data_IF_805561249216
#
_entry.id   IF_805561249216
#
_cell.length_a   1.000
_cell.length_b   1.000
_cell.length_c   1.000
_cell.angle_alpha   90.00
_cell.angle_beta   90.00
_cell.angle_gamma   90.00
#
_symmetry.space_group_name_H-M   'P 1'
#
loop_
_entity.id
_entity.type
_entity.pdbx_description
1 polymer ?
#
# COMPACT_ATOMS: atom_id res chain seq x y z
N UNK A 1 -16.29 -14.21 -46.39
CA UNK A 1 -16.06 -14.58 -45.51
C UNK A 1 -15.96 -12.81 -44.51
N UNK A 2 -15.81 -11.72 -45.21
CA UNK A 2 -15.02 -10.48 -44.52
C UNK A 2 -16.98 -10.05 -43.92
N UNK A 3 -18.01 -10.28 -44.42
CA UNK A 3 -18.93 -9.63 -43.48
C UNK A 3 -19.46 -10.68 -42.20
N UNK A 4 -18.96 -12.06 -42.51
CA UNK A 4 -19.52 -12.27 -41.64
C UNK A 4 -18.76 -12.88 -40.12
N UNK A 5 -17.51 -12.18 -40.51
CA UNK A 5 -16.34 -11.59 -38.85
C UNK A 5 -16.95 -10.66 -38.57
N UNK A 6 -17.37 -9.73 -39.05
CA UNK A 6 -18.11 -7.88 -39.15
C UNK A 6 -19.31 -8.63 -37.75
N UNK A 7 -20.50 -9.47 -38.29
CA UNK A 7 -21.42 -9.77 -37.72
C UNK A 7 -21.01 -10.45 -36.32
N UNK A 8 -19.55 -11.60 -36.61
CA UNK A 8 -19.60 -12.39 -35.29
C UNK A 8 -18.94 -11.02 -34.28
N UNK A 9 -18.22 -10.00 -34.33
CA UNK A 9 -17.70 -9.03 -33.46
C UNK A 9 -18.91 -8.20 -32.88
N UNK A 10 -19.61 -8.39 -34.23
CA UNK A 10 -21.07 -7.11 -33.82
C UNK A 10 -21.75 -7.76 -32.16
N UNK A 11 -21.93 -9.05 -32.44
CA UNK A 11 -22.43 -10.58 -31.51
C UNK A 11 -21.44 -10.29 -30.64
N UNK A 12 -20.72 -10.35 -30.10
CA UNK A 12 -19.39 -10.68 -29.44
C UNK A 12 -19.22 -8.86 -28.43
N UNK A 13 -19.79 -8.12 -29.13
CA UNK A 13 -19.61 -6.81 -28.42
C UNK A 13 -21.12 -6.33 -28.02
N UNK A 14 -21.89 -7.14 -28.32
CA UNK A 14 -23.49 -6.85 -27.56
C UNK A 14 -23.40 -7.82 -26.50
N UNK A 15 -22.99 -9.19 -26.29
CA UNK A 15 -22.59 -9.69 -25.18
C UNK A 15 -21.86 -9.22 -24.32
N UNK A 16 -21.05 -8.47 -24.32
CA UNK A 16 -20.04 -7.55 -23.43
C UNK A 16 -20.12 -6.80 -22.87
N UNK A 17 -21.23 -5.93 -23.63
CA UNK A 17 -22.26 -4.80 -23.13
C UNK A 17 -23.39 -5.13 -21.89
N UNK A 18 -24.19 -6.11 -22.41
CA UNK A 18 -24.70 -7.15 -21.44
C UNK A 18 -24.26 -7.29 -20.04
N UNK A 19 -23.16 -8.09 -20.20
CA UNK A 19 -22.47 -8.21 -19.27
C UNK A 19 -22.11 -6.84 -18.34
N UNK A 20 -21.36 -5.83 -18.72
CA UNK A 20 -21.19 -4.98 -17.54
C UNK A 20 -22.45 -4.26 -17.34
N UNK A 21 -23.27 -4.26 -17.87
CA UNK A 21 -24.55 -4.11 -17.20
C UNK A 21 -25.36 -4.23 -16.09
N UNK A 22 -25.06 -5.81 -16.13
CA UNK A 22 -25.51 -6.84 -15.11
C UNK A 22 -24.70 -6.73 -13.78
N UNK A 23 -23.23 -6.56 -13.95
CA UNK A 23 -22.22 -6.56 -13.00
C UNK A 23 -22.34 -5.24 -12.34
N UNK A 24 -22.50 -4.07 -12.71
CA UNK A 24 -22.71 -2.56 -12.36
C UNK A 24 -23.67 -2.64 -11.20
N UNK A 25 -24.95 -3.70 -11.88
CA UNK A 25 -25.96 -3.52 -11.19
C UNK A 25 -25.82 -4.39 -9.89
N UNK A 26 -25.29 -5.50 -9.96
CA UNK A 26 -25.12 -6.39 -8.38
C UNK A 26 -24.11 -5.25 -7.71
N UNK A 27 -22.91 -5.01 -8.48
CA UNK A 27 -22.25 -4.03 -7.19
C UNK A 27 -22.92 -2.91 -6.73
N UNK A 28 -23.84 -2.27 -7.58
CA UNK A 28 -25.05 -1.41 -6.53
C UNK A 28 -25.65 -1.68 -5.93
N UNK A 29 -26.18 -2.70 -6.09
CA UNK A 29 -27.03 -3.62 -4.71
C UNK A 29 -26.50 -3.96 -3.50
N UNK A 30 -25.71 -4.26 -3.86
CA UNK A 30 -24.70 -5.33 -3.15
C UNK A 30 -24.50 -4.10 -2.12
N UNK A 31 -23.51 -2.62 -2.23
CA UNK A 31 -23.19 -2.21 -1.43
C UNK A 31 -24.67 -1.00 -0.50
N UNK A 32 -25.52 -0.96 -1.59
CA UNK A 32 -26.66 -0.13 -0.86
C UNK A 32 -27.16 -1.27 0.37
N UNK A 33 -27.16 -2.27 0.21
CA UNK A 33 -27.48 -3.20 1.36
C UNK A 33 -26.29 -2.95 1.88
N UNK A 34 -25.13 -3.35 2.09
CA UNK A 34 -23.93 -3.38 2.78
C UNK A 34 -23.68 -2.20 3.49
N UNK A 35 -24.18 -0.95 2.95
CA UNK A 35 -23.52 0.50 3.79
C UNK A 35 -25.14 0.68 4.92
N UNK A 36 -25.87 0.48 4.04
CA UNK A 36 -27.70 -0.01 4.57
C UNK A 36 -27.54 -0.75 5.95
N UNK A 37 -26.51 -1.94 6.35
CA UNK A 37 -26.65 -2.56 7.58
C UNK A 37 -25.31 -1.94 8.24
N UNK A 38 -24.12 -1.41 7.83
CA UNK A 38 -23.40 -0.46 8.67
C UNK A 38 -23.88 0.37 9.20
N UNK A 39 -24.77 1.22 8.70
CA UNK A 39 -25.58 2.65 9.05
C UNK A 39 -26.59 1.80 10.13
N UNK A 40 -26.86 0.85 10.24
CA UNK A 40 -28.03 -0.24 11.59
C UNK A 40 -26.91 -0.40 12.63
N UNK A 41 -25.78 -0.23 12.50
CA UNK A 41 -24.58 -0.90 13.46
C UNK A 41 -24.43 -2.44 13.24
N UNK A 42 -25.26 -2.93 12.01
CA UNK A 42 -24.99 -4.63 11.53
C UNK A 42 -23.58 -5.37 11.22
N UNK A 43 -22.62 -5.14 11.58
CA UNK A 43 -21.32 -5.04 11.67
C UNK A 43 -21.24 -6.32 10.37
N UNK A 44 -21.40 -7.88 11.43
CA UNK A 44 -21.45 -8.93 10.99
C UNK A 44 -22.02 -9.12 9.84
N UNK A 45 -23.64 -8.77 9.60
CA UNK A 45 -24.28 -9.29 8.50
C UNK A 45 -23.49 -8.04 7.33
N UNK A 46 -23.35 -6.87 7.46
CA UNK A 46 -22.33 -6.09 6.31
C UNK A 46 -21.43 -7.15 6.15
N UNK A 47 -20.29 -7.69 6.92
CA UNK A 47 -18.99 -8.22 6.80
C UNK A 47 -19.30 -9.27 5.13
N UNK A 48 -20.50 -10.05 5.78
CA UNK A 48 -21.07 -10.98 5.05
C UNK A 48 -21.39 -11.06 3.29
N UNK A 49 -22.41 -9.36 3.12
CA UNK A 49 -22.19 -8.91 2.10
C UNK A 49 -21.43 -8.30 1.34
N UNK A 50 -19.96 -7.53 2.12
CA UNK A 50 -19.07 -7.28 1.30
C UNK A 50 -18.32 -8.31 1.04
N UNK A 51 -17.88 -9.59 1.40
CA UNK A 51 -17.52 -10.35 0.90
C UNK A 51 -18.12 -11.47 -0.54
N UNK A 52 -19.34 -11.14 -0.44
CA UNK A 52 -20.38 -11.34 -1.91
C UNK A 52 -19.24 -10.36 -2.67
N UNK A 53 -19.38 -9.25 -2.72
CA UNK A 53 -18.83 -7.96 -3.96
C UNK A 53 -17.36 -8.42 -3.92
N UNK A 54 -16.50 -9.17 -3.01
CA UNK A 54 -15.24 -8.89 -3.02
C UNK A 54 -14.84 -10.36 -3.86
N UNK A 55 -15.23 -11.04 -3.60
CA UNK A 55 -15.66 -12.56 -4.26
C UNK A 55 -15.82 -12.45 -5.62
N UNK A 56 -16.88 -11.34 -6.33
CA UNK A 56 -17.13 -10.82 -7.34
C UNK A 56 -16.57 -10.11 -8.02
N UNK A 57 -15.41 -9.37 -7.50
CA UNK A 57 -14.53 -8.33 -8.12
C UNK A 57 -13.43 -9.05 -8.43
N UNK A 58 -13.11 -10.19 -7.36
CA UNK A 58 -11.60 -11.13 -7.56
C UNK A 58 -12.00 -11.55 -8.99
N UNK A 59 -13.36 -12.87 -9.35
CA UNK A 59 -13.59 -13.18 -10.67
C UNK A 59 -13.61 -12.16 -11.45
N UNK A 60 -13.91 -10.84 -11.62
CA UNK A 60 -13.85 -9.85 -12.70
C UNK A 60 -12.62 -9.19 -12.53
N UNK A 61 -11.80 -9.61 -11.50
CA UNK A 61 -10.13 -8.98 -12.04
C UNK A 61 -10.69 -7.02 -11.77
N UNK A 62 -11.48 -6.87 -11.18
CA UNK A 62 -12.44 -5.20 -10.77
C UNK A 62 -11.49 -4.86 -9.72
N UNK A 63 -10.05 -4.20 -10.01
CA UNK A 63 -9.60 -3.43 -8.90
C UNK A 63 -9.87 -2.72 -7.86
N UNK A 64 -10.49 -1.82 -8.76
CA UNK A 64 -11.67 -0.66 -7.85
C UNK A 64 -12.63 -1.31 -6.74
N UNK A 65 -13.10 -1.73 -7.46
CA UNK A 65 -14.52 -3.01 -6.47
C UNK A 65 -13.38 -3.93 -5.64
N UNK A 66 -12.65 -4.51 -5.82
CA UNK A 66 -11.99 -5.21 -5.06
C UNK A 66 -11.00 -4.97 -3.55
N UNK A 67 -10.44 -3.93 -3.96
CA UNK A 67 -9.61 -2.90 -3.01
C UNK A 67 -10.34 -2.03 -1.99
N UNK A 68 -12.37 -1.98 -2.32
CA UNK A 68 -13.13 -1.22 -1.78
C UNK A 68 -13.44 -2.46 -1.06
N UNK A 69 -13.67 -3.45 -1.22
CA UNK A 69 -14.30 -4.43 -0.50
C UNK A 69 -13.28 -4.61 0.61
N UNK A 70 -11.94 -5.06 0.56
CA UNK A 70 -10.97 -5.10 1.07
C UNK A 70 -11.14 -3.53 2.28
N UNK A 71 -11.08 -2.91 2.10
CA UNK A 71 -10.82 -1.55 2.93
C UNK A 71 -12.14 -1.31 3.98
N UNK A 72 -13.34 -1.88 3.00
CA UNK A 72 -14.89 -1.62 4.00
C UNK A 72 -14.99 -3.21 4.43
N UNK A 73 -14.42 -4.26 4.37
CA UNK A 73 -14.62 -5.52 5.13
C UNK A 73 -13.34 -5.23 6.55
N UNK A 74 -12.38 -4.86 6.00
CA UNK A 74 -11.87 -4.44 7.28
C UNK A 74 -12.19 -3.49 8.45
N UNK A 75 -13.23 -2.70 8.07
CA UNK A 75 -13.84 -1.43 8.82
C UNK A 75 -15.38 -2.01 9.34
N UNK A 76 -15.64 -3.18 8.60
CA UNK A 76 -16.96 -3.90 9.61
C UNK A 76 -16.18 -4.47 10.26
N UNK A 77 -14.86 -5.24 10.06
CA UNK A 77 -15.21 -6.53 11.38
C UNK A 77 -13.89 -5.83 12.20
N UNK A 78 -13.82 -4.24 12.22
CA UNK A 78 -13.06 -4.16 13.42
C UNK A 78 -13.60 -3.77 15.29
N UNK A 79 -14.93 -3.62 14.89
CA UNK A 79 -15.67 -3.21 16.17
C UNK A 79 -16.38 -5.21 16.53
N UNK A 80 -16.15 -5.78 15.91
CA UNK A 80 -16.47 -7.55 16.07
C UNK A 80 -15.21 -8.39 16.86
N UNK A 81 -13.86 -7.49 17.32
CA UNK A 81 -13.31 -8.76 17.53
C UNK A 81 -11.90 -7.50 18.34
N UNK A 82 -12.19 -8.20 19.94
CA UNK A 82 -11.18 -7.39 20.83
C UNK A 82 -9.13 -7.84 20.53
N UNK A 83 -9.52 -8.89 19.29
CA UNK A 83 -8.48 -9.13 18.56
C UNK A 83 -8.02 -9.21 17.10
N UNK A 84 -8.87 -8.34 16.17
CA UNK A 84 -9.04 -7.91 15.72
C UNK A 84 -7.79 -7.96 14.43
N UNK A 85 -6.59 -7.59 14.73
CA UNK A 85 -5.37 -7.39 14.04
C UNK A 85 -4.94 -9.28 13.68
N UNK A 86 -5.54 -9.98 14.87
CA UNK A 86 -4.77 -11.41 14.34
C UNK A 86 -5.57 -12.36 13.74
N UNK A 87 -6.68 -12.16 12.62
CA UNK A 87 -7.17 -12.37 11.45
C UNK A 87 -7.07 -11.73 10.84
N UNK A 88 -6.47 -9.96 10.61
CA UNK A 88 -6.81 -9.67 9.53
C UNK A 88 -5.12 -9.60 8.73
N UNK A 89 -3.99 -10.11 9.23
CA UNK A 89 -2.82 -10.09 8.62
C UNK A 89 -2.54 -11.72 7.65
N UNK A 90 -3.74 -12.60 8.33
CA UNK A 90 -3.65 -13.84 7.70
C UNK A 90 -4.41 -13.61 6.19
N UNK A 91 -5.70 -12.89 6.59
CA UNK A 91 -6.37 -12.18 5.45
C UNK A 91 -5.45 -11.45 4.23
N UNK A 92 -4.95 -10.87 4.53
CA UNK A 92 -4.24 -10.31 3.56
C UNK A 92 -3.07 -11.27 2.65
N UNK A 93 -2.58 -12.13 3.67
CA UNK A 93 -1.50 -13.26 3.28
C UNK A 93 -2.66 -14.11 1.99
N UNK A 94 -3.38 -14.37 2.84
CA UNK A 94 -4.30 -15.02 1.46
C UNK A 94 -4.76 -14.71 0.21
N UNK A 95 -5.23 -13.29 0.13
CA UNK A 95 -5.31 -12.21 -1.32
C UNK A 95 -4.52 -12.55 -1.80
N UNK A 96 -3.43 -12.10 -0.94
CA UNK A 96 -1.86 -11.57 -1.71
C UNK A 96 -1.97 -13.37 -2.91
N UNK A 97 -2.14 -14.45 -2.30
CA UNK A 97 -1.85 -15.72 -2.99
C UNK A 97 -2.35 -15.24 -4.48
N UNK A 98 -3.31 -14.63 -4.47
CA UNK A 98 -4.25 -14.67 -5.61
C UNK A 98 -4.31 -13.35 -6.97
N UNK A 99 -3.93 -12.62 -5.80
CA UNK A 99 -3.65 -11.27 -6.44
C UNK A 99 -3.01 -10.80 -7.85
N UNK A 100 -3.25 -10.14 -8.82
CA UNK A 100 -2.49 -9.85 -9.73
C UNK A 100 -2.06 -8.35 -9.63
N UNK A 101 -1.11 -7.43 -10.72
CA UNK A 101 -1.31 -6.66 -10.90
C UNK A 101 -2.53 -5.80 -11.62
N UNK A 102 -3.20 -4.81 -10.83
CA UNK A 102 -2.36 -3.66 -10.17
C UNK A 102 -2.62 -3.75 -8.36
N UNK A 103 -3.44 -4.77 -8.31
CA UNK A 103 -4.20 -5.15 -7.22
C UNK A 103 -3.08 -6.00 -6.09
N UNK A 104 -1.96 -6.24 -6.60
CA UNK A 104 -0.99 -6.92 -5.38
C UNK A 104 -0.10 -6.17 -4.93
N UNK A 105 0.44 -5.27 -5.72
CA UNK A 105 1.04 -3.64 -5.38
C UNK A 105 -0.17 -2.79 -4.23
N UNK A 106 -1.32 -2.65 -4.35
CA UNK A 106 -1.99 -2.07 -3.21
C UNK A 106 -1.62 -2.96 -2.18
N UNK A 107 -1.96 -4.09 -2.34
CA UNK A 107 -2.51 -4.95 -1.04
C UNK A 107 -0.98 -4.95 -0.46
N UNK A 108 0.14 -5.05 -0.99
CA UNK A 108 1.23 -4.82 -0.30
C UNK A 108 1.55 -3.83 0.85
N UNK A 109 0.96 -2.37 0.01
CA UNK A 109 1.20 -0.94 0.39
C UNK A 109 0.45 -1.26 1.79
N UNK A 110 -1.07 -1.84 1.58
CA UNK A 110 -1.79 -2.30 3.01
C UNK A 110 -1.42 -2.56 4.38
N UNK A 111 -0.34 -4.00 3.73
CA UNK A 111 -0.04 -4.82 4.51
C UNK A 111 1.04 -4.36 5.27
N UNK A 112 2.30 -3.71 4.59
CA UNK A 112 3.08 -2.70 5.27
C UNK A 112 2.77 -2.01 6.06
N UNK A 113 1.31 -0.98 5.86
CA UNK A 113 0.70 -0.05 6.96
C UNK A 113 0.45 -0.99 7.98
N UNK A 114 -0.45 -2.09 7.97
CA UNK A 114 -0.98 -3.10 8.95
C UNK A 114 -0.02 -3.01 10.07
N UNK A 115 1.37 -3.98 9.72
CA UNK A 115 2.11 -4.42 10.28
C UNK A 115 3.10 -2.93 11.04
N UNK A 116 2.78 -1.67 10.63
CA UNK A 116 3.46 -0.71 11.13
C UNK A 116 1.98 -0.28 12.20
N UNK A 117 0.88 -0.17 12.12
CA UNK A 117 0.05 0.18 12.88
C UNK A 117 0.05 -0.60 14.19
N UNK A 118 0.15 -1.89 14.02
CA UNK A 118 0.21 -2.97 14.69
C UNK A 118 1.46 -2.84 15.93
N UNK A 119 2.75 -2.33 15.10
CA UNK A 119 3.78 -2.17 16.40
C UNK A 119 3.45 -0.91 16.49
N UNK A 120 2.57 0.35 16.30
CA UNK A 120 2.53 1.38 16.98
C UNK A 120 1.81 1.13 18.24
N UNK A 121 0.97 0.75 18.24
CA UNK A 121 -0.36 0.09 19.19
C UNK A 121 0.59 -0.75 20.07
N UNK A 122 1.32 -1.54 20.06
CA UNK A 122 1.82 -2.14 20.78
C UNK A 122 3.20 -2.21 21.50
N UNK A 123 3.64 -0.98 20.76
CA UNK A 123 5.09 -0.37 20.99
C UNK A 123 5.60 -0.19 22.69
N UNK A 124 4.57 0.46 23.56
CA UNK A 124 4.99 0.74 24.60
C UNK A 124 4.77 -1.07 25.68
N UNK A 125 4.19 -2.06 25.63
CA UNK A 125 3.89 -3.31 25.66
C UNK A 125 5.77 -3.98 25.04
N UNK A 126 5.72 -3.53 24.21
CA UNK A 126 7.07 -4.61 24.02
C UNK A 126 8.23 -3.90 24.75
N UNK A 127 8.22 -2.57 24.42
CA UNK A 127 9.38 -2.25 25.35
C UNK A 127 9.81 -2.25 27.11
N UNK A 128 8.82 -2.56 27.58
CA UNK A 128 8.32 -3.06 28.59
C UNK A 128 8.53 -4.82 28.86
N UNK A 129 8.67 -5.35 28.11
CA UNK A 129 9.19 -6.55 27.86
C UNK A 129 10.85 -6.37 27.35
N UNK A 130 11.26 -5.66 26.77
CA UNK A 130 12.50 -6.03 26.20
C UNK A 130 13.31 -5.31 27.64
N UNK A 131 12.72 -4.66 28.63
CA UNK A 131 13.48 -4.23 29.64
C UNK A 131 13.56 -5.50 31.41
N UNK A 132 12.57 -6.31 30.75
CA UNK A 132 12.36 -7.12 31.90
C UNK A 132 12.93 -8.39 31.13
N UNK A 133 13.38 -8.85 29.96
CA UNK A 133 14.37 -10.05 29.37
C UNK A 133 15.08 -10.01 28.88
N UNK A 134 16.53 -10.25 28.83
CA UNK A 134 17.26 -10.21 28.53
C UNK A 134 17.18 -11.94 27.40
N UNK A 135 16.38 -11.76 26.96
CA UNK A 135 16.57 -13.44 26.09
C UNK A 135 15.33 -13.61 25.41
N UNK A 136 15.95 -13.21 23.88
CA UNK A 136 15.07 -13.62 22.37
C UNK A 136 14.54 -14.80 22.80
N UNK A 137 13.01 -15.08 22.76
CA UNK A 137 12.24 -15.97 23.09
C UNK A 137 11.41 -16.26 21.29
N UNK A 138 12.33 -17.62 21.18
CA UNK A 138 11.92 -17.56 19.54
C UNK A 138 10.65 -17.85 19.36
N UNK A 139 10.25 -17.72 17.98
CA UNK A 139 8.93 -17.48 17.09
C UNK A 139 7.74 -18.70 17.68
N UNK A 140 6.94 -18.23 18.43
CA UNK A 140 6.04 -19.31 18.95
C UNK A 140 4.87 -19.25 17.76
N UNK A 141 5.19 -20.66 16.90
CA UNK A 141 3.85 -20.67 15.98
C UNK A 141 2.70 -20.85 16.61
N UNK A 142 1.74 -20.59 16.05
CA UNK A 142 0.52 -20.43 16.85
C UNK A 142 -0.23 -21.57 16.05
N UNK A 143 -1.29 -22.59 16.88
CA UNK A 143 -1.54 -23.85 16.00
C UNK A 143 -2.43 -23.73 14.63
N UNK A 144 -2.39 -22.04 13.52
CA UNK A 144 -3.28 -22.28 12.60
C UNK A 144 -1.68 -22.11 11.32
N UNK A 145 -0.53 -22.24 11.76
CA UNK A 145 0.84 -22.01 11.18
C UNK A 145 0.80 -20.34 11.01
N UNK A 146 0.03 -19.72 11.50
CA UNK A 146 0.60 -18.35 11.42
C UNK A 146 1.56 -17.91 12.64
N UNK A 147 2.69 -16.62 12.51
CA UNK A 147 3.22 -16.63 13.37
C UNK A 147 2.72 -15.94 14.51
N UNK A 148 2.74 -15.77 15.86
CA UNK A 148 2.66 -15.29 17.10
C UNK A 148 2.70 -13.37 17.15
N UNK A 149 2.26 -12.51 16.04
CA UNK A 149 2.89 -11.26 16.19
C UNK A 149 2.85 -10.34 17.72
N UNK A 150 2.04 -11.16 19.08
CA UNK A 150 2.28 -10.87 20.06
C UNK A 150 4.19 -11.24 20.43
N UNK A 151 4.70 -11.99 20.18
CA UNK A 151 5.72 -12.42 19.97
C UNK A 151 6.79 -11.52 19.02
N UNK A 152 6.37 -10.52 18.49
CA UNK A 152 7.43 -10.07 17.33
C UNK A 152 8.07 -9.07 18.10
N UNK A 153 9.44 -8.62 17.79
CA UNK A 153 10.56 -7.71 18.06
C UNK A 153 10.06 -6.20 17.27
N UNK A 154 10.57 -5.46 18.08
CA UNK A 154 10.27 -4.08 16.63
C UNK A 154 11.25 -4.53 15.58
N UNK A 155 12.13 -5.00 15.83
CA UNK A 155 13.11 -5.04 14.26
C UNK A 155 12.32 -6.09 13.38
N UNK A 156 11.68 -7.13 13.51
CA UNK A 156 10.72 -8.08 13.07
C UNK A 156 9.60 -7.28 12.38
N UNK A 157 8.78 -6.59 13.00
CA UNK A 157 7.89 -5.64 12.35
C UNK A 157 8.16 -4.88 11.63
N UNK A 158 9.35 -3.97 12.09
CA UNK A 158 10.21 -3.03 10.81
C UNK A 158 10.35 -3.82 9.50
N UNK A 159 11.23 -5.05 9.50
CA UNK A 159 11.48 -5.84 8.31
C UNK A 159 10.23 -6.29 7.84
N UNK A 160 9.06 -7.02 8.23
CA UNK A 160 8.06 -7.08 7.41
C UNK A 160 7.41 -6.23 6.63
N UNK A 161 7.27 -4.89 7.64
CA UNK A 161 6.46 -3.48 6.96
C UNK A 161 7.54 -3.29 5.75
N UNK A 162 8.79 -3.24 5.63
CA UNK A 162 9.80 -2.75 4.70
C UNK A 162 9.51 -3.48 3.59
N UNK A 163 9.66 -5.17 4.08
CA UNK A 163 9.66 -5.81 2.69
C UNK A 163 8.19 -5.27 2.06
N UNK A 164 7.17 -5.07 2.92
CA UNK A 164 5.80 -5.16 2.26
C UNK A 164 6.00 -3.76 1.53
N UNK A 165 6.08 -2.66 1.71
CA UNK A 165 6.44 -1.75 0.79
C UNK A 165 7.22 -1.53 -0.24
N UNK A 166 8.60 -2.30 -0.36
CA UNK A 166 9.51 -2.63 -1.01
C UNK A 166 9.04 -3.54 -2.18
N UNK A 167 7.80 -4.18 -1.96
CA UNK A 167 6.70 -5.16 -2.97
C UNK A 167 6.26 -4.21 -3.55
N UNK A 168 5.68 -3.58 -2.79
CA UNK A 168 4.89 -2.85 -3.56
C UNK A 168 4.81 -2.04 -4.55
N UNK A 169 6.54 -1.76 -4.73
CA UNK A 169 7.21 -0.66 -5.81
C UNK A 169 8.02 -1.82 -7.04
N UNK A 170 7.77 -3.28 -7.03
CA UNK A 170 8.25 -4.06 -7.58
C UNK A 170 7.81 -3.97 -9.73
N UNK A 171 6.72 -3.31 -9.42
CA UNK A 171 5.95 -3.31 -10.93
C UNK A 171 6.56 -1.41 -11.11
N UNK A 172 7.45 -1.33 -11.16
CA UNK A 172 7.49 0.59 -11.42
C UNK A 172 6.94 0.82 -12.67
N UNK A 173 7.48 0.12 -13.78
CA UNK A 173 7.23 0.75 -14.94
C UNK A 173 5.50 0.71 -15.07
N UNK A 174 5.28 -0.60 -14.77
CA UNK A 174 3.54 -0.95 -14.91
C UNK A 174 3.03 0.50 -14.36
N UNK A 175 3.00 0.25 -12.98
CA UNK A 175 2.56 1.25 -11.96
C UNK A 175 2.61 2.87 -12.47
N UNK A 176 3.37 3.19 -12.86
CA UNK A 176 4.33 4.47 -13.88
C UNK A 176 3.17 4.67 -14.75
N UNK A 177 2.61 3.51 -15.41
CA UNK A 177 1.61 3.63 -16.70
C UNK A 177 0.48 3.78 -16.29
N UNK A 178 0.17 3.52 -15.24
CA UNK A 178 -1.08 3.33 -14.62
C UNK A 178 -2.34 4.47 -14.00
N UNK A 179 -2.90 4.96 -14.40
CA UNK A 179 -3.29 6.32 -14.00
C UNK A 179 -3.93 6.03 -12.61
N UNK A 180 -3.85 6.95 -11.68
CA UNK A 180 -4.28 6.33 -10.10
C UNK A 180 -5.98 6.86 -10.23
N UNK A 181 -6.52 7.60 -10.95
CA UNK A 181 -8.27 7.80 -11.09
C UNK A 181 -8.70 6.70 -11.67
N UNK A 182 -8.38 4.99 -11.75
CA UNK A 182 -8.81 3.92 -11.83
C UNK A 182 -8.94 3.24 -10.95
N UNK A 183 -8.73 3.20 -9.69
CA UNK A 183 -8.81 3.03 -8.13
C UNK A 183 -8.99 3.98 -7.08
N UNK A 184 -9.13 5.23 -7.56
CA UNK A 184 -9.81 6.75 -7.16
C UNK A 184 -11.08 6.20 -6.05
N UNK A 185 -11.74 5.39 -6.06
CA UNK A 185 -13.08 4.99 -5.06
C UNK A 185 -12.54 4.61 -3.97
N UNK A 186 -11.13 3.83 -4.36
CA UNK A 186 -10.95 3.21 -2.88
C UNK A 186 -9.92 4.06 -1.97
N UNK A 187 -8.84 4.59 -2.29
CA UNK A 187 -7.83 5.94 -2.01
C UNK A 187 -8.10 6.64 -0.77
N UNK A 188 -8.22 6.57 0.20
CA UNK A 188 -8.51 7.90 1.30
C UNK A 188 -7.97 8.98 0.55
N UNK A 189 -9.15 9.63 0.82
CA UNK A 189 -9.38 11.08 0.03
C UNK A 189 -8.41 12.54 0.95
N UNK A 190 -7.60 12.49 -0.02
CA UNK A 190 -6.66 13.59 0.24
C UNK A 190 -6.88 15.08 -0.77
N UNK A 191 -6.86 15.95 -0.50
CA UNK A 191 -7.11 17.07 -1.09
C UNK A 191 -6.10 17.01 -2.47
N UNK A 192 -6.09 17.48 -3.57
CA UNK A 192 -5.47 17.48 -5.14
C UNK A 192 -4.25 16.59 -5.30
N UNK A 193 -4.77 14.97 -4.83
CA UNK A 193 -4.17 14.23 -4.80
C UNK A 193 -4.00 13.56 -6.68
N UNK A 194 -5.17 14.23 -7.58
CA UNK A 194 -4.79 13.37 -9.19
C UNK A 194 -4.25 14.35 -9.57
N UNK A 195 -3.32 15.65 -8.85
CA UNK A 195 -2.08 16.03 -9.78
C UNK A 195 -0.96 16.03 -9.21
N UNK A 196 -1.02 15.72 -7.65
CA UNK A 196 0.59 16.02 -7.37
C UNK A 196 0.91 14.03 -7.36
N UNK A 197 -0.20 13.33 -7.04
CA UNK A 197 0.34 11.71 -7.91
C UNK A 197 -0.93 11.01 -8.71
N UNK A 198 -0.24 11.14 -9.84
CA UNK A 198 -1.23 11.21 -10.96
C UNK A 198 -1.09 9.89 -11.34
N UNK A 199 -0.12 8.51 -10.87
CA UNK A 199 0.04 7.31 -11.06
C UNK A 199 0.04 6.93 -10.02
N UNK A 200 -0.12 5.11 -9.67
CA UNK A 200 -0.21 4.34 -9.12
C UNK A 200 1.04 4.56 -8.15
N UNK A 201 2.38 4.76 -9.22
CA UNK A 201 3.92 4.69 -8.74
C UNK A 201 3.71 5.87 -7.96
N UNK A 202 3.22 7.20 -8.02
CA UNK A 202 3.44 8.31 -7.37
C UNK A 202 2.40 7.76 -5.71
N UNK A 203 1.35 6.89 -5.58
CA UNK A 203 1.23 7.16 -4.50
C UNK A 203 1.61 5.83 -3.59
N UNK A 204 1.93 4.73 -4.30
CA UNK A 204 3.02 4.12 -3.56
C UNK A 204 4.18 4.14 -3.12
N UNK A 205 4.83 5.34 -3.99
CA UNK A 205 6.16 5.42 -3.44
C UNK A 205 6.04 6.76 -2.61
N UNK A 206 5.00 7.26 -2.10
CA UNK A 206 4.55 8.30 -1.62
C UNK A 206 4.00 7.86 0.12
N UNK A 207 3.80 7.03 -0.06
CA UNK A 207 3.11 5.83 0.84
C UNK A 207 4.33 5.18 1.68
N UNK A 208 5.58 4.51 0.64
CA UNK A 208 6.77 3.94 0.87
C UNK A 208 7.45 5.19 2.24
N UNK A 209 7.43 6.49 1.09
CA UNK A 209 8.21 6.92 1.49
C UNK A 209 7.91 7.64 3.42
N UNK A 210 6.49 7.63 3.31
CA UNK A 210 5.84 8.02 4.64
C UNK A 210 6.44 6.68 5.81
N UNK A 211 6.49 5.51 5.50
CA UNK A 211 7.12 4.67 6.08
C UNK A 211 8.67 4.49 6.34
N UNK A 212 9.39 5.06 4.80
CA UNK A 212 10.89 5.27 5.42
C UNK A 212 11.18 5.96 6.28
N UNK A 213 11.05 7.42 6.10
CA UNK A 213 11.05 8.53 6.47
C UNK A 213 10.55 8.62 8.06
N UNK A 214 10.11 7.56 8.82
CA UNK A 214 9.84 7.49 10.36
C UNK A 214 11.18 7.42 10.97
N UNK A 215 12.10 8.32 11.47
CA UNK A 215 13.02 8.76 12.66
C UNK A 215 13.25 7.67 13.77
N UNK A 216 11.92 6.98 14.19
CA UNK A 216 12.00 5.78 15.22
C UNK A 216 12.62 4.00 14.58
N UNK A 217 13.39 3.95 13.34
CA UNK A 217 13.49 2.95 12.81
C UNK A 217 14.79 3.49 13.11
N UNK A 218 15.36 4.14 13.83
CA UNK A 218 16.94 4.21 13.61
C UNK A 218 17.34 4.41 15.13
N UNK A 219 16.72 4.35 16.18
CA UNK A 219 16.44 3.90 17.84
C UNK A 219 17.02 2.62 17.78
N UNK A 220 17.00 1.73 16.76
CA UNK A 220 17.26 0.03 17.03
C UNK A 220 18.79 -0.50 16.71
N UNK A 221 19.47 0.47 15.79
CA UNK A 221 20.49 0.58 14.81
C UNK A 221 21.93 1.25 15.66
N UNK A 222 23.17 0.43 15.21
CA UNK A 222 24.56 1.02 15.20
C UNK A 222 24.85 2.24 14.76
N UNK A 223 25.39 3.24 14.96
CA UNK A 223 25.80 4.81 15.36
C UNK A 223 26.57 5.06 13.82
N UNK A 224 26.98 3.85 12.71
CA UNK A 224 26.85 4.47 11.60
C UNK A 224 26.12 5.19 10.72
N UNK A 225 24.98 6.32 11.08
CA UNK A 225 24.42 6.76 10.35
C UNK A 225 24.59 7.06 8.74
N UNK A 226 24.36 7.26 7.65
CA UNK A 226 24.65 8.29 6.48
C UNK A 226 23.87 9.61 7.08
N UNK A 227 24.49 10.79 6.64
CA UNK A 227 24.55 11.65 7.35
C UNK A 227 24.10 12.42 6.26
N UNK A 228 22.90 13.35 6.46
CA UNK A 228 22.09 14.27 5.03
C UNK A 228 22.93 15.69 5.17
N UNK A 229 24.47 15.73 6.05
CA UNK A 229 24.66 16.65 6.27
C UNK A 229 25.46 17.67 4.72
N UNK A 230 25.26 16.31 3.36
CA UNK A 230 26.05 17.11 2.26
C UNK A 230 24.84 18.23 1.42
N UNK A 231 25.74 19.24 1.10
CA UNK A 231 25.05 20.44 0.44
C UNK A 231 24.10 19.67 -0.66
N UNK A 232 25.02 18.45 -1.23
CA UNK A 232 24.22 17.96 -2.04
C UNK A 232 23.28 17.41 -2.18
N UNK A 233 22.44 17.16 -1.15
CA UNK A 233 21.48 16.80 -0.85
C UNK A 233 20.59 17.64 -1.07
N UNK A 234 20.59 19.22 -0.48
CA UNK A 234 19.72 19.97 -1.44
C UNK A 234 19.73 21.05 -2.55
N UNK A 235 20.37 20.01 -3.19
CA UNK A 235 20.85 20.39 -4.61
C UNK A 235 19.30 20.69 -5.67
N UNK A 236 19.60 21.71 -6.34
CA UNK A 236 18.31 21.95 -7.59
C UNK A 236 17.87 20.38 -7.66
N UNK A 237 16.95 20.24 -8.44
CA UNK A 237 16.32 18.53 -8.71
C UNK A 237 17.21 18.11 -9.78
N UNK A 238 17.84 18.42 -10.81
CA UNK A 238 18.48 18.03 -11.93
C UNK A 238 20.05 17.57 -10.99
N UNK A 239 20.19 17.93 -10.72
CA UNK A 239 21.84 17.54 -9.95
C UNK A 239 21.56 16.78 -8.50
N UNK A 240 20.39 16.79 -7.80
CA UNK A 240 19.98 15.87 -7.20
C UNK A 240 19.84 14.49 -7.43
N UNK A 241 19.17 14.36 -8.97
CA UNK A 241 18.72 13.32 -9.24
C UNK A 241 20.07 12.26 -10.27
N UNK A 242 21.20 13.13 -10.01
CA UNK A 242 22.59 12.71 -10.67
C UNK A 242 23.37 12.73 -9.72
N UNK A 243 23.25 12.71 -8.51
CA UNK A 243 24.07 12.77 -7.24
C UNK A 243 24.42 11.46 -7.14
N UNK A 244 25.60 10.45 -7.04
CA UNK A 244 26.25 9.19 -6.93
C UNK A 244 25.60 8.78 -5.60
N UNK A 245 25.49 7.57 -5.11
CA UNK A 245 24.79 7.12 -4.11
C UNK A 245 26.21 6.04 -3.69
N UNK A 246 26.92 5.94 -2.33
CA UNK A 246 27.94 5.17 -2.15
C UNK A 246 27.81 4.12 -1.95
N UNK A 247 28.59 3.31 -3.04
CA UNK A 247 28.07 1.30 -2.66
C UNK A 247 28.23 0.78 -0.47
N UNK A 248 29.04 1.21 -0.48
CA UNK A 248 29.44 1.07 1.16
C UNK A 248 28.12 1.48 2.13
N UNK A 249 26.94 2.26 1.79
CA UNK A 249 26.17 2.51 2.14
C UNK A 249 24.86 2.08 1.89
N UNK A 250 24.89 1.11 1.14
CA UNK A 250 23.31 0.37 0.43
C UNK A 250 22.38 -0.27 0.92
N UNK A 251 22.71 -0.59 2.40
CA UNK A 251 21.92 -1.14 3.51
C UNK A 251 21.52 0.24 4.38
N UNK A 252 21.70 1.35 3.58
CA UNK A 252 21.19 2.40 4.91
C UNK A 252 19.77 2.73 4.44
N UNK A 253 18.61 2.87 5.52
CA UNK A 253 17.59 3.08 5.22
C UNK A 253 17.12 4.94 4.24
N UNK A 254 17.82 5.53 5.04
CA UNK A 254 17.55 7.06 4.35
C UNK A 254 18.62 7.02 3.07
N UNK A 255 19.34 6.07 2.50
CA UNK A 255 19.55 5.86 1.36
C UNK A 255 18.89 5.12 0.04
N UNK A 256 17.48 4.37 0.91
CA UNK A 256 16.84 3.95 -0.07
C UNK A 256 15.70 5.02 0.24
N UNK A 257 15.58 6.05 0.88
CA UNK A 257 14.44 7.23 1.12
C UNK A 257 15.04 8.47 -0.30
N UNK A 258 16.54 8.31 -0.32
CA UNK A 258 17.11 9.63 -1.42
C UNK A 258 16.91 8.75 -2.55
N UNK A 259 17.02 7.39 -2.83
CA UNK A 259 16.69 6.74 -3.96
C UNK A 259 15.60 6.53 -4.22
N UNK A 260 14.66 6.81 -3.51
CA UNK A 260 13.32 7.06 -4.28
C UNK A 260 12.58 8.17 -4.49
N UNK A 261 13.12 9.21 -3.89
CA UNK A 261 13.24 11.00 -4.61
C UNK A 261 13.84 10.98 -5.24
N UNK A 262 14.96 10.28 -5.68
CA UNK A 262 15.49 10.48 -7.17
C UNK A 262 14.67 9.74 -8.36
N UNK A 263 14.24 8.36 -7.81
CA UNK A 263 13.53 8.08 -8.92
C UNK A 263 12.22 8.63 -9.25
N UNK A 264 11.67 9.21 -8.24
CA UNK A 264 10.02 10.11 -8.20
C UNK A 264 10.33 11.50 -9.02
N UNK A 265 11.25 12.12 -9.00
CA UNK A 265 11.75 13.47 -9.38
C UNK A 265 12.55 12.95 -10.75
N UNK A 266 13.35 11.43 -11.33
CA UNK A 266 13.52 11.92 -12.72
C UNK A 266 12.36 11.35 -13.42
N UNK A 267 11.26 10.65 -13.04
CA UNK A 267 10.13 10.26 -13.59
C UNK A 267 9.19 11.53 -14.38
N UNK A 268 9.25 12.06 -13.35
CA UNK A 268 8.14 13.69 -13.41
C UNK A 268 9.14 14.96 -13.82
N UNK A 269 10.49 14.93 -14.13
CA UNK A 269 11.02 15.88 -14.51
C UNK A 269 10.87 16.31 -16.16
N UNK A 270 9.90 15.46 -17.03
CA UNK A 270 9.64 16.90 -18.39
C UNK A 270 8.13 16.30 -17.96
N UNK A 271 7.65 16.23 -17.06
CA UNK A 271 6.17 16.15 -17.12
C UNK A 271 5.65 17.75 -17.21
N UNK A 272 4.71 18.56 -18.30
CA UNK A 272 4.38 19.43 -19.16
C UNK A 272 3.61 20.12 -17.47
N UNK A 273 2.74 19.85 -16.66
CA UNK A 273 2.68 19.81 -15.71
C UNK A 273 3.70 19.49 -14.50
N UNK A 274 4.39 20.62 -13.95
CA UNK A 274 5.20 20.36 -12.96
C UNK A 274 4.72 20.20 -11.29
N UNK A 275 3.16 19.91 -11.32
CA UNK A 275 2.75 19.68 -9.70
C UNK A 275 3.46 18.52 -9.01
N UNK A 276 3.67 17.46 -10.41
CA UNK A 276 4.38 16.26 -9.23
C UNK A 276 5.71 16.39 -9.12
N UNK A 277 6.30 16.69 -9.89
CA UNK A 277 7.52 17.23 -9.44
C UNK A 277 7.34 18.35 -8.48
N UNK A 278 7.07 19.25 -8.12
CA UNK A 278 7.19 20.21 -7.20
C UNK A 278 6.82 19.30 -5.82
N UNK A 279 5.78 18.60 -5.86
CA UNK A 279 5.08 18.33 -4.55
C UNK A 279 6.59 16.93 -4.22
N UNK A 280 6.89 16.51 -4.81
CA UNK A 280 8.01 15.57 -4.53
C UNK A 280 9.36 15.61 -3.87
N UNK A 281 9.75 17.10 -4.75
CA UNK A 281 10.81 18.06 -4.24
C UNK A 281 10.80 18.58 -2.84
N UNK A 282 9.64 19.16 -2.85
CA UNK A 282 9.10 19.71 -1.47
C UNK A 282 9.21 18.76 -0.42
N UNK A 283 8.70 17.51 -0.70
CA UNK A 283 8.80 16.93 0.28
C UNK A 283 10.66 15.83 0.66
N UNK A 284 11.02 15.90 -0.58
CA UNK A 284 12.33 15.52 -0.43
C UNK A 284 13.28 16.64 0.33
N UNK A 285 12.88 17.84 -0.35
CA UNK A 285 14.02 18.96 1.07
C UNK A 285 13.53 19.16 1.90
N UNK A 286 11.84 18.83 2.57
CA UNK A 286 11.67 18.83 3.93
C UNK A 286 12.57 17.11 4.68
N UNK A 287 12.40 16.22 4.27
CA UNK A 287 12.74 14.78 4.45
C UNK A 287 14.52 15.36 4.85
N UNK A 288 15.37 15.87 3.72
CA UNK A 288 16.64 15.95 4.33
C UNK A 288 16.75 17.06 5.09
N UNK A 289 16.30 17.68 5.53
CA UNK A 289 16.00 19.38 6.62
C UNK A 289 15.86 18.70 7.70
N UNK A 290 15.24 17.36 7.85
CA UNK A 290 14.71 17.13 8.89
C UNK A 290 15.85 16.05 9.79
N UNK A 291 16.26 15.62 9.16
CA UNK A 291 17.55 13.99 8.98
C UNK A 291 19.30 14.45 8.82
#
# INVERSE_FOLDING_TARGET
MRKFGLLLFLLASFILLKGQNMNQQFYTQKWETAEGLLSKGLNASAAKEIRLILNQARTEQNTDQYIKSICMYLKSTESLSESADSAIIPFFHEELKSSQFPAKQLLYSMLGTLYQNYYEQKRWEMLERTSVQTSSKSKKIIPDGTEDLETWTADQFFQASYSCFHASLTEEQASKSYPLEKVKGVLLPGENTAKLWPTLYDYLAHRALDFFANDEIELTKPAYAFELKDSTWYAPAFDFIQAGLNAKDSLQYKLQVIKLYQKLLQFHLDDTDPSALIDADLARIKYVHQH
#
